data_IF_359154773656
#
_entry.id   IF_359154773656
#
_cell.length_a   1.000
_cell.length_b   1.000
_cell.length_c   1.000
_cell.angle_alpha   90.00
_cell.angle_beta   90.00
_cell.angle_gamma   90.00
#
_symmetry.space_group_name_H-M   'P 1'
#
loop_
_entity.id
_entity.type
_entity.pdbx_description
1 polymer ?
#
# COMPACT_ATOMS: atom_id res chain seq x y z
N UNK A 1 -6.48 7.57 1.77
CA UNK A 1 -6.09 6.64 2.09
C UNK A 1 -5.75 6.55 3.21
N UNK A 2 -6.48 5.32 4.15
CA UNK A 2 -7.07 5.61 5.70
C UNK A 2 -7.00 4.21 6.20
N UNK A 3 -6.41 3.12 6.97
CA UNK A 3 -6.15 2.25 8.00
C UNK A 3 -7.39 2.07 8.76
N UNK A 4 -8.04 2.73 9.67
CA UNK A 4 -8.74 2.56 10.64
C UNK A 4 -7.95 2.05 12.48
N UNK A 5 -7.91 2.73 13.60
CA UNK A 5 -7.40 2.52 15.03
C UNK A 5 -9.00 3.04 15.82
N UNK A 6 -9.45 2.58 16.76
CA UNK A 6 -10.67 2.63 17.81
C UNK A 6 -9.96 3.93 18.61
N UNK A 7 -8.99 4.42 18.81
CA UNK A 7 -8.67 5.36 19.85
C UNK A 7 -7.28 6.01 19.08
N UNK A 8 -7.07 7.09 18.79
CA UNK A 8 -6.03 8.12 18.38
C UNK A 8 -6.81 7.92 16.94
N UNK A 9 -7.29 9.70 16.26
CA UNK A 9 -7.09 9.87 15.19
C UNK A 9 -5.86 9.66 14.46
N UNK A 10 -5.64 8.56 13.91
CA UNK A 10 -4.63 8.64 12.75
C UNK A 10 -4.46 9.60 11.86
N UNK A 11 -3.27 10.20 12.42
CA UNK A 11 -2.70 11.56 11.67
C UNK A 11 -2.96 11.42 10.17
N UNK A 12 -3.48 12.44 9.44
CA UNK A 12 -3.76 13.21 8.42
C UNK A 12 -2.83 13.58 7.33
N UNK A 13 -1.97 13.36 6.55
CA UNK A 13 -1.51 14.27 5.97
C UNK A 13 -1.68 14.41 4.44
N UNK A 14 -1.61 15.44 3.52
CA UNK A 14 -1.95 15.93 2.29
C UNK A 14 -0.77 16.32 1.84
N UNK A 15 -0.40 16.21 0.51
CA UNK A 15 0.39 16.81 -0.12
C UNK A 15 -0.32 17.94 -0.80
N UNK A 16 0.15 19.19 -1.46
CA UNK A 16 -0.14 20.40 -2.02
C UNK A 16 -0.90 20.02 -3.24
N UNK A 17 -0.93 18.56 -4.15
CA UNK A 17 -1.45 18.15 -4.97
C UNK A 17 -2.79 17.36 -5.16
N UNK A 18 -3.39 17.71 -3.42
CA UNK A 18 -4.75 17.39 -3.15
C UNK A 18 -4.68 15.89 -2.21
N UNK A 19 -4.07 15.03 -2.85
CA UNK A 19 -3.47 13.45 -2.35
C UNK A 19 -3.23 13.75 -0.87
N UNK A 20 -3.94 13.12 -0.46
CA UNK A 20 -4.31 12.88 1.61
C UNK A 20 -4.06 10.92 1.78
N UNK A 21 -3.41 11.30 2.90
CA UNK A 21 -2.36 9.72 3.32
C UNK A 21 -3.03 9.97 4.78
N UNK A 22 -3.52 8.42 5.34
CA UNK A 22 -3.30 8.24 6.67
C UNK A 22 -3.11 6.78 6.84
N UNK A 23 -1.89 6.83 8.19
CA UNK A 23 -1.53 5.49 8.35
C UNK A 23 -2.10 5.29 9.67
N UNK A 24 -2.34 3.50 9.73
CA UNK A 24 -3.55 3.18 11.18
C UNK A 24 -2.98 1.55 11.00
N UNK A 25 -2.84 1.31 12.65
CA UNK A 25 -2.34 0.21 12.89
C UNK A 25 -3.71 -0.89 13.28
N UNK A 26 -3.80 -1.58 12.43
CA UNK A 26 -4.99 -2.73 12.89
C UNK A 26 -4.35 -3.69 12.19
N UNK A 27 -4.59 -5.09 12.99
CA UNK A 27 -4.65 -6.34 12.40
C UNK A 27 -5.95 -6.85 11.30
N UNK A 28 -5.93 -7.31 10.31
CA UNK A 28 -6.69 -7.89 9.64
C UNK A 28 -6.44 -8.25 8.20
N UNK A 29 -7.30 -8.62 7.51
CA UNK A 29 -6.93 -9.25 6.11
C UNK A 29 -7.11 -7.86 5.26
N UNK A 30 -6.92 -7.69 3.67
CA UNK A 30 -6.33 -7.09 2.93
C UNK A 30 -7.97 -6.49 2.67
N UNK A 31 -8.80 -7.71 2.44
CA UNK A 31 -10.55 -7.24 2.25
C UNK A 31 -11.37 -6.59 3.68
N UNK A 32 -10.67 -6.52 4.78
CA UNK A 32 -10.85 -5.49 6.03
C UNK A 32 -10.50 -4.40 5.78
N UNK A 33 -9.21 -4.42 5.59
CA UNK A 33 -8.77 -3.28 5.48
C UNK A 33 -9.10 -1.93 4.16
N UNK A 34 -9.37 -2.38 2.88
CA UNK A 34 -9.95 -2.13 1.95
C UNK A 34 -11.28 -1.14 2.19
N UNK A 35 -12.23 -2.43 3.27
CA UNK A 35 -13.42 -2.17 3.26
C UNK A 35 -13.59 -0.92 4.21
N UNK A 36 -12.38 -0.92 5.74
CA UNK A 36 -12.26 -0.07 6.54
C UNK A 36 -11.26 1.32 5.85
N UNK A 37 -10.60 1.59 4.72
CA UNK A 37 -10.52 2.85 3.95
C UNK A 37 -11.99 3.51 2.96
N UNK A 38 -12.80 2.35 2.78
CA UNK A 38 -14.07 2.77 1.78
C UNK A 38 -15.09 3.41 2.86
N UNK A 39 -14.86 2.72 3.68
CA UNK A 39 -16.03 4.05 5.13
C UNK A 39 -15.46 5.16 5.41
N UNK A 40 -14.65 5.18 5.11
CA UNK A 40 -13.68 6.83 5.48
C UNK A 40 -13.41 7.92 4.02
N UNK A 41 -14.70 6.98 3.01
CA UNK A 41 -14.56 7.47 1.63
C UNK A 41 -13.06 7.96 1.38
N UNK A 42 -12.68 6.51 1.19
CA UNK A 42 -10.97 6.83 0.36
C UNK A 42 -10.41 4.91 -0.03
N UNK A 43 -9.95 4.70 -0.52
CA UNK A 43 -9.05 4.06 -0.98
C UNK A 43 -7.96 3.12 0.06
N UNK A 44 -7.35 1.96 -0.44
CA UNK A 44 -6.37 1.79 0.38
C UNK A 44 -4.79 2.38 -0.78
N UNK A 45 -3.86 2.49 0.07
CA UNK A 45 -3.01 4.09 -0.40
C UNK A 45 -2.16 3.23 -1.64
N UNK A 46 -2.34 4.12 -2.60
CA UNK A 46 -1.43 3.76 -3.97
C UNK A 46 -0.82 5.12 -3.55
N UNK A 47 0.45 5.14 -4.29
CA UNK A 47 1.79 6.12 -4.56
C UNK A 47 1.92 6.33 -6.28
N UNK A 48 1.76 7.59 -6.43
CA UNK A 48 2.10 8.04 -8.08
C UNK A 48 3.90 8.18 -8.48
N UNK A 49 4.57 8.29 -6.94
CA UNK A 49 5.96 8.64 -7.24
C UNK A 49 6.75 8.78 -5.90
N UNK A 50 7.96 9.15 -5.90
CA UNK A 50 8.65 9.10 -4.24
C UNK A 50 8.41 9.83 -3.52
N UNK A 51 8.21 10.91 -3.91
CA UNK A 51 7.45 11.65 -2.73
C UNK A 51 6.22 11.64 -1.79
N UNK A 52 5.39 10.77 -2.31
CA UNK A 52 3.91 9.91 -2.04
C UNK A 52 4.90 8.85 -1.59
N UNK A 53 5.86 7.91 -1.88
CA UNK A 53 5.92 6.53 -0.96
C UNK A 53 6.66 7.34 0.53
N UNK A 54 7.48 8.27 0.08
CA UNK A 54 8.54 8.95 1.20
C UNK A 54 7.33 9.29 2.30
N UNK A 55 6.11 10.22 1.93
CA UNK A 55 5.42 10.91 3.40
C UNK A 55 4.39 9.30 3.94
N UNK A 56 4.14 8.43 2.90
CA UNK A 56 3.73 6.70 3.07
C UNK A 56 4.42 6.40 4.34
N UNK A 57 5.67 6.52 3.95
CA UNK A 57 6.67 5.31 4.51
C UNK A 57 6.84 6.37 6.23
N UNK A 58 7.12 7.24 6.39
CA UNK A 58 7.08 8.11 7.29
C UNK A 58 5.94 8.47 8.32
N UNK A 59 4.80 7.87 7.36
CA UNK A 59 3.52 8.33 8.55
C UNK A 59 3.53 6.16 8.93
N UNK A 60 3.29 5.35 8.13
CA UNK A 60 3.36 4.29 8.51
C UNK A 60 4.87 4.44 9.96
N UNK A 61 5.69 4.42 9.80
CA UNK A 61 6.63 4.12 10.61
C UNK A 61 6.32 5.48 12.33
N UNK A 62 5.81 6.24 11.90
CA UNK A 62 5.46 7.11 12.75
C UNK A 62 4.22 6.06 13.78
N UNK A 63 3.46 5.21 13.13
CA UNK A 63 2.40 4.32 13.79
C UNK A 63 2.79 3.06 14.20
N UNK A 64 3.75 2.37 13.71
CA UNK A 64 4.78 1.20 13.93
C UNK A 64 5.44 1.08 15.65
N UNK A 65 4.49 0.39 16.10
CA UNK A 65 5.66 0.38 17.39
C UNK A 65 6.45 -1.13 17.32
N UNK A 66 6.47 -2.05 16.22
CA UNK A 66 7.44 -3.03 15.84
C UNK A 66 7.55 -3.22 14.59
N UNK A 67 8.50 -4.43 13.94
CA UNK A 67 8.31 -4.93 12.67
C UNK A 67 6.59 -4.72 12.37
N UNK A 68 6.15 -4.42 10.87
CA UNK A 68 4.87 -4.52 10.84
C UNK A 68 4.89 -4.17 9.54
N UNK A 69 3.78 -5.35 8.90
CA UNK A 69 3.17 -4.95 7.33
C UNK A 69 2.20 -4.53 7.10
N UNK A 70 1.72 -3.32 6.41
CA UNK A 70 0.66 -2.44 6.26
C UNK A 70 0.47 -2.77 5.01
N UNK A 71 -1.48 -2.75 5.15
CA UNK A 71 -1.60 -3.15 3.19
C UNK A 71 -1.94 -1.68 2.96
N UNK A 72 -1.70 -2.19 1.31
CA UNK A 72 -1.27 -1.17 0.66
C UNK A 72 -2.03 -1.29 -0.58
N UNK A 73 -2.73 -0.60 -1.74
CA UNK A 73 -3.66 -0.94 -2.91
C UNK A 73 -3.02 -2.01 -4.09
N UNK A 74 -2.25 -2.38 -3.31
CA UNK A 74 -1.23 -3.30 -4.52
C UNK A 74 -1.68 -4.72 -4.26
N UNK A 75 -2.30 -5.16 -5.86
CA UNK A 75 -2.52 -6.48 -5.84
C UNK A 75 -3.22 -6.91 -7.13
N UNK A 76 -2.46 -8.70 -6.85
CA UNK A 76 -2.42 -9.13 -8.49
C UNK A 76 -3.20 -10.19 -8.67
N UNK A 77 -3.99 -10.17 -9.32
CA UNK A 77 -5.64 -10.46 -9.61
C UNK A 77 -5.14 -11.43 -10.18
N UNK A 78 -6.15 -12.66 -9.99
CA UNK A 78 -6.14 -13.95 -10.47
C UNK A 78 -6.10 -14.00 -11.95
N UNK A 79 -5.71 -14.93 -12.74
CA UNK A 79 -5.19 -14.09 -14.35
C UNK A 79 -3.93 -13.87 -14.87
N UNK A 80 -3.49 -12.74 -13.77
CA UNK A 80 -2.43 -12.12 -13.83
C UNK A 80 -0.70 -12.71 -13.23
N UNK A 81 -0.06 -12.90 -14.10
CA UNK A 81 1.16 -13.87 -13.81
C UNK A 81 1.75 -12.97 -13.02
N UNK A 82 3.06 -13.59 -12.18
CA UNK A 82 3.66 -13.41 -11.52
C UNK A 82 4.86 -13.06 -12.50
N UNK A 83 5.57 -11.60 -12.65
CA UNK A 83 6.50 -11.67 -14.03
C UNK A 83 7.90 -10.88 -13.06
N UNK A 84 8.52 -11.60 -12.81
CA UNK A 84 9.94 -11.33 -11.85
C UNK A 84 11.05 -9.95 -13.04
N UNK A 85 10.64 -9.67 -13.97
CA UNK A 85 11.49 -9.20 -14.74
C UNK A 85 10.58 -7.75 -14.94
N UNK A 86 9.83 -7.32 -13.76
CA UNK A 86 8.84 -6.12 -14.12
C UNK A 86 8.92 -5.88 -12.19
N UNK A 87 9.07 -4.35 -12.01
CA UNK A 87 9.38 -4.02 -10.46
C UNK A 87 8.07 -4.44 -9.70
N UNK A 88 7.44 -4.54 -10.15
CA UNK A 88 5.58 -4.58 -9.16
C UNK A 88 5.17 -6.27 -9.13
N UNK A 89 6.49 -6.83 -10.19
CA UNK A 89 6.01 -8.30 -10.46
C UNK A 89 4.50 -8.92 -10.81
N UNK A 90 3.85 -8.12 -11.59
CA UNK A 90 2.67 -8.23 -11.86
C UNK A 90 1.40 -7.49 -10.78
N UNK A 91 1.97 -6.93 -10.03
CA UNK A 91 1.29 -6.46 -9.15
C UNK A 91 0.37 -4.76 -9.98
N UNK A 92 -0.31 -4.32 -9.40
CA UNK A 92 -1.12 -3.32 -9.82
C UNK A 92 -1.44 -2.34 -8.81
N UNK A 93 -1.38 -1.01 -8.87
CA UNK A 93 -2.58 -0.76 -7.66
C UNK A 93 -4.12 -0.53 -8.31
N UNK A 94 -4.76 -0.92 -7.03
CA UNK A 94 -6.40 -0.79 -6.88
C UNK A 94 -6.77 0.88 -6.13
N UNK A 95 -8.24 1.33 -6.77
CA UNK A 95 -8.27 2.02 -6.17
C UNK A 95 -7.81 3.70 -6.87
N UNK A 96 -7.30 3.96 -8.17
CA UNK A 96 -7.00 4.76 -8.87
C UNK A 96 -8.07 5.17 -9.20
N UNK A 97 -8.85 6.49 -8.52
CA UNK A 97 -9.94 7.09 -9.19
C UNK A 97 -9.38 8.01 -10.01
N UNK A 98 -10.37 7.88 -11.54
CA UNK A 98 -10.29 8.82 -12.71
C UNK A 98 -9.03 8.85 -13.45
N UNK A 99 -8.25 8.06 -13.44
CA UNK A 99 -6.90 7.97 -13.95
C UNK A 99 -6.01 6.86 -14.50
N UNK A 100 -5.15 6.82 -15.18
CA UNK A 100 -4.30 5.75 -15.33
C UNK A 100 -3.12 5.52 -14.29
N UNK A 101 -2.91 4.18 -14.28
CA UNK A 101 -2.00 3.78 -13.11
C UNK A 101 -0.73 4.66 -13.58
N UNK A 102 0.45 4.83 -12.02
CA UNK A 102 1.36 5.83 -12.49
C UNK A 102 1.88 4.61 -13.36
N UNK A 103 2.95 5.44 -14.57
CA UNK A 103 3.47 5.04 -15.36
C UNK A 103 5.13 4.92 -14.60
N UNK A 104 5.33 5.70 -13.54
CA UNK A 104 6.81 5.49 -12.88
C UNK A 104 6.54 4.77 -11.46
N UNK A 105 7.05 3.08 -11.37
CA UNK A 105 7.06 2.77 -10.11
C UNK A 105 8.32 3.39 -9.01
N UNK A 106 7.68 3.82 -7.67
CA UNK A 106 9.49 3.86 -7.26
C UNK A 106 10.33 3.13 -7.04
N UNK A 107 11.65 3.47 -7.05
CA UNK A 107 12.43 2.35 -7.06
C UNK A 107 12.14 1.17 -5.87
N UNK A 108 12.09 1.77 -4.59
CA UNK A 108 11.86 1.37 -3.44
C UNK A 108 11.09 0.08 -3.35
N UNK A 109 10.00 0.44 -4.48
CA UNK A 109 8.77 -0.80 -4.43
C UNK A 109 9.04 -2.11 -5.31
N UNK A 110 10.36 -1.87 -6.26
CA UNK A 110 11.08 -2.86 -6.61
C UNK A 110 11.75 -4.32 -5.80
N UNK A 111 11.90 -3.71 -4.33
CA UNK A 111 12.71 -4.26 -4.12
C UNK A 111 11.48 -5.00 -2.56
N UNK A 112 11.22 -6.18 -2.99
CA UNK A 112 10.43 -7.00 -2.26
C UNK A 112 11.01 -7.92 -0.93
N UNK A 113 10.55 -7.69 0.08
CA UNK A 113 10.90 -8.18 1.55
C UNK A 113 11.18 -9.54 1.55
N UNK A 114 9.91 -10.20 0.20
CA UNK A 114 9.80 -11.50 0.38
C UNK A 114 8.98 -11.61 -1.49
N UNK A 115 9.94 -12.51 -2.38
CA UNK A 115 9.64 -12.53 -3.37
C UNK A 115 8.08 -13.26 -4.07
N UNK A 116 7.05 -12.63 -4.96
CA UNK A 116 5.81 -13.45 -4.44
C UNK A 116 6.14 -14.83 -5.57
N UNK A 117 5.31 -15.81 -5.22
CA UNK A 117 5.37 -17.32 -6.03
C UNK A 117 4.91 -16.64 -6.96
N UNK A 118 5.54 -17.47 -7.91
CA UNK A 118 5.28 -17.92 -9.66
C UNK A 118 4.43 -18.03 -9.87
N UNK A 119 2.84 -17.96 -9.88
CA UNK A 119 2.19 -18.49 -10.45
C UNK A 119 1.06 -16.73 -10.83
N UNK A 120 -0.42 -17.91 -11.20
CA UNK A 120 -1.46 -17.06 -11.60
C UNK A 120 -2.83 -17.56 -11.34
N UNK A 121 -2.86 -18.54 -10.84
CA UNK A 121 -3.66 -19.07 -10.27
C UNK A 121 -4.84 -18.40 -9.46
N UNK A 122 -4.27 -17.67 -8.77
CA UNK A 122 -4.80 -17.26 -7.14
C UNK A 122 -4.61 -16.00 -7.13
N UNK A 123 -5.15 -15.02 -6.51
CA UNK A 123 -5.29 -12.91 -5.99
C UNK A 123 -4.70 -13.27 -4.90
N UNK A 124 -3.46 -12.36 -5.08
CA UNK A 124 -2.60 -11.77 -4.13
C UNK A 124 -2.47 -10.63 -3.94
N UNK A 125 -2.11 -10.02 -2.99
CA UNK A 125 -2.60 -9.03 -2.06
C UNK A 125 -1.12 -8.60 -1.47
N UNK A 126 -0.69 -7.42 -1.33
CA UNK A 126 0.55 -6.78 -0.79
C UNK A 126 0.72 -5.89 -0.20
N UNK A 127 1.12 -5.47 0.72
CA UNK A 127 1.61 -4.79 1.80
C UNK A 127 3.14 -4.14 1.94
N UNK A 128 3.38 -3.13 2.49
CA UNK A 128 4.57 -2.48 2.78
C UNK A 128 5.32 -3.19 4.30
N UNK A 129 6.44 -3.53 4.50
CA UNK A 129 6.99 -3.78 5.63
C UNK A 129 8.02 -2.85 6.13
N UNK A 130 7.69 -2.26 7.22
CA UNK A 130 8.32 -2.21 7.86
C UNK A 130 9.36 -2.93 9.10
N UNK A 131 10.67 -2.39 8.49
CA UNK A 131 11.89 -3.42 9.66
C UNK A 131 12.05 -2.61 10.95
N UNK A 132 12.10 -2.99 12.02
CA UNK A 132 13.20 -2.63 13.23
C UNK A 132 13.90 -1.39 12.65
N UNK A 133 14.57 -0.52 12.93
CA UNK A 133 15.34 0.52 12.95
C UNK A 133 16.37 -0.80 13.73
N UNK A 134 17.46 -1.12 12.95
CA UNK A 134 18.78 -1.64 13.52
C UNK A 134 19.55 -1.02 14.79
#
# INVERSE_FOLDING_TARGET
>A
ACALARTARAAVRCQATGTCFSAHAANGSYAEARNACGRKRGNLAWVSGEPELRLLLEMLAAEATAPSLFWVGLKRNASACTNTGQPLRGFSWEGVDGGAAPQEVPAALGRWAKEPVRSCLTARCAGLHLAAAA
#
